data_IF_888587617362
#
_entry.id   IF_888587617362
#
_cell.length_a   1.000
_cell.length_b   1.000
_cell.length_c   1.000
_cell.angle_alpha   90.00
_cell.angle_beta   90.00
_cell.angle_gamma   90.00
#
_symmetry.space_group_name_H-M   'P 1'
#
loop_
_entity.id
_entity.type
_entity.pdbx_description
1 polymer ?
#
# COMPACT_ATOMS: atom_id res chain seq x y z
N UNK A 1 -12.85 -10.38 16.52
CA UNK A 1 -13.26 -8.93 16.57
C UNK A 1 -13.50 -9.34 14.73
N UNK A 2 -15.02 -8.91 14.71
CA UNK A 2 -15.10 -8.52 12.91
C UNK A 2 -14.78 -7.10 12.24
N UNK A 3 -13.78 -7.18 11.70
CA UNK A 3 -13.40 -5.64 11.07
C UNK A 3 -13.69 -5.70 10.16
N UNK A 4 -15.38 -4.76 9.95
CA UNK A 4 -15.88 -4.55 8.35
C UNK A 4 -14.84 -4.30 6.91
N UNK A 5 -13.89 -3.69 7.46
CA UNK A 5 -12.96 -3.62 6.22
C UNK A 5 -11.25 -4.25 6.38
N UNK A 6 -11.45 -5.27 7.42
CA UNK A 6 -10.42 -6.09 7.32
C UNK A 6 -9.28 -5.34 8.54
N UNK A 7 -8.27 -6.40 9.21
CA UNK A 7 -7.52 -6.26 10.30
C UNK A 7 -6.37 -4.78 9.57
N UNK A 8 -6.04 -3.85 10.59
CA UNK A 8 -5.48 -2.57 10.16
C UNK A 8 -3.99 -3.60 10.25
N UNK A 9 -3.23 -2.85 8.77
CA UNK A 9 -2.17 -3.40 8.39
C UNK A 9 -1.30 -2.05 8.24
N UNK A 10 0.08 -2.35 8.44
CA UNK A 10 0.87 -1.31 8.30
C UNK A 10 1.73 -1.68 6.97
N UNK A 11 1.81 -0.08 5.91
CA UNK A 11 2.29 0.10 5.11
C UNK A 11 3.52 1.14 4.81
N UNK A 12 4.60 0.54 4.23
CA UNK A 12 5.67 1.28 3.98
C UNK A 12 5.71 1.66 2.56
N UNK A 13 5.92 3.15 2.19
CA UNK A 13 5.86 4.02 1.30
C UNK A 13 7.01 4.35 1.20
N UNK A 14 7.23 4.26 0.07
CA UNK A 14 9.02 4.42 -0.99
C UNK A 14 8.60 5.96 -1.76
N UNK A 15 8.43 6.87 -1.63
CA UNK A 15 7.94 7.89 -2.50
C UNK A 15 9.10 8.23 -3.31
N UNK A 16 9.27 8.73 -4.34
CA UNK A 16 10.39 9.19 -5.48
C UNK A 16 11.06 10.19 -5.14
N UNK A 17 10.81 10.80 -4.34
CA UNK A 17 11.83 12.03 -3.75
C UNK A 17 12.86 11.36 -2.95
N UNK A 18 12.92 9.85 -2.36
CA UNK A 18 13.54 8.93 -1.94
C UNK A 18 13.04 9.18 -0.53
N UNK A 19 12.19 10.06 0.05
CA UNK A 19 11.90 9.61 1.65
C UNK A 19 11.08 8.24 1.84
N UNK A 20 11.10 7.76 2.89
CA UNK A 20 10.60 6.73 3.22
C UNK A 20 9.57 6.61 4.46
N UNK A 21 8.31 6.43 4.45
CA UNK A 21 7.72 6.49 6.06
C UNK A 21 6.72 5.15 6.05
N UNK A 22 5.86 4.94 7.54
CA UNK A 22 5.20 3.99 7.51
C UNK A 22 3.79 4.38 7.75
N UNK A 23 2.58 3.90 7.17
CA UNK A 23 1.19 4.25 7.82
C UNK A 23 0.72 3.07 8.13
N UNK A 24 -0.31 3.02 9.31
CA UNK A 24 -1.36 2.63 9.26
C UNK A 24 -2.31 2.61 8.79
N UNK A 25 -3.35 1.47 8.06
CA UNK A 25 -4.43 1.52 7.68
C UNK A 25 -5.50 -0.02 7.35
N UNK A 26 -6.11 0.00 7.04
CA UNK A 26 -7.06 -1.21 6.34
C UNK A 26 -7.12 -1.46 4.69
N UNK A 27 -6.74 -0.42 4.35
CA UNK A 27 -7.25 -0.69 2.86
C UNK A 27 -6.34 0.76 1.89
N UNK A 28 -5.99 0.30 1.32
CA UNK A 28 -5.17 0.98 -0.11
C UNK A 28 -5.99 0.81 -1.41
N UNK A 29 -6.68 2.12 -1.50
CA UNK A 29 -7.69 2.24 -3.28
C UNK A 29 -6.69 3.45 -3.81
N UNK A 30 -7.10 3.48 -5.14
CA UNK A 30 -6.41 3.87 -6.53
C UNK A 30 -8.05 5.00 -6.96
N UNK A 31 -7.66 6.58 -7.00
CA UNK A 31 -8.76 6.55 -7.54
C UNK A 31 -8.47 7.34 -9.57
N UNK A 32 -9.28 7.10 -9.96
CA UNK A 32 -9.33 8.14 -11.78
C UNK A 32 -8.59 7.14 -12.85
N UNK A 33 -8.56 5.48 -12.48
CA UNK A 33 -7.79 4.58 -13.30
C UNK A 33 -9.29 4.13 -14.64
N UNK A 34 -10.17 4.28 -13.98
CA UNK A 34 -11.37 3.94 -14.72
C UNK A 34 -11.55 4.58 -15.71
N UNK A 35 -11.82 5.95 -16.01
CA UNK A 35 -12.54 6.81 -16.65
C UNK A 35 -10.92 6.87 -17.97
N UNK A 36 -10.24 6.58 -17.61
CA UNK A 36 -9.03 6.79 -18.83
C UNK A 36 -9.23 5.79 -19.97
N UNK A 37 -10.26 5.01 -20.35
CA UNK A 37 -10.37 4.25 -21.37
C UNK A 37 -11.23 4.74 -21.96
N UNK A 38 -12.40 5.29 -22.04
CA UNK A 38 -13.31 6.00 -22.97
C UNK A 38 -13.07 7.65 -23.04
N UNK A 39 -12.13 8.27 -22.66
CA UNK A 39 -12.25 9.68 -22.80
C UNK A 39 -11.43 10.60 -23.27
N UNK A 40 -10.92 10.78 -24.44
CA UNK A 40 -9.98 11.65 -24.92
C UNK A 40 -9.43 13.10 -24.41
N UNK A 41 -9.88 13.67 -23.03
CA UNK A 41 -9.59 14.82 -22.24
C UNK A 41 -8.81 14.42 -21.63
N UNK A 42 -7.88 15.60 -20.92
CA UNK A 42 -6.97 15.44 -20.09
C UNK A 42 -6.87 14.63 -18.91
N UNK A 43 -6.11 13.41 -18.61
CA UNK A 43 -6.45 12.55 -17.64
C UNK A 43 -5.92 13.33 -16.22
N UNK A 44 -7.24 13.13 -15.87
CA UNK A 44 -6.86 13.50 -14.43
C UNK A 44 -5.81 12.50 -13.78
N UNK A 45 -5.40 13.19 -12.63
CA UNK A 45 -4.09 12.53 -11.91
C UNK A 45 -4.39 11.34 -10.68
N UNK A 46 -4.20 10.55 -10.78
CA UNK A 46 -4.65 9.06 -10.44
C UNK A 46 -3.69 9.69 -8.81
N UNK A 47 -4.99 8.91 -7.96
CA UNK A 47 -4.62 9.48 -6.14
C UNK A 47 -4.54 8.39 -5.82
N UNK A 48 -3.78 7.86 -4.85
CA UNK A 48 -4.27 6.71 -3.61
C UNK A 48 -4.60 7.33 -2.34
N UNK A 49 -5.60 6.69 -2.14
CA UNK A 49 -5.93 7.10 -0.26
C UNK A 49 -5.52 5.59 0.61
N UNK A 50 -4.99 5.88 2.10
CA UNK A 50 -5.11 5.01 2.54
C UNK A 50 -5.81 4.96 3.64
N UNK A 51 -6.96 4.03 4.14
CA UNK A 51 -8.15 4.24 5.15
C UNK A 51 -7.62 3.72 6.98
N UNK A 52 -8.26 4.01 7.30
CA UNK A 52 -8.00 3.41 8.75
C UNK A 52 -9.14 4.02 9.85
N UNK A 53 -9.76 2.66 10.63
CA UNK A 53 -10.21 3.26 11.84
C UNK A 53 -9.34 2.97 13.03
N UNK A 54 -9.62 4.19 13.34
CA UNK A 54 -8.94 4.70 15.00
C UNK A 54 -10.13 4.75 15.76
N UNK A 55 -9.94 4.59 17.28
CA UNK A 55 -10.53 4.76 18.19
C UNK A 55 -12.40 4.31 17.72
N UNK A 56 -12.75 3.45 17.11
CA UNK A 56 -13.52 3.32 16.50
C UNK A 56 -14.18 4.50 14.89
N UNK A 57 -13.40 5.00 14.79
CA UNK A 57 -13.65 6.43 13.71
C UNK A 57 -13.41 6.07 12.46
N UNK A 58 -13.41 6.23 11.34
CA UNK A 58 -13.00 5.79 9.98
C UNK A 58 -11.90 7.22 9.30
N UNK A 59 -11.62 7.03 9.26
CA UNK A 59 -10.65 8.12 8.53
C UNK A 59 -9.55 7.70 7.82
N UNK A 60 -9.40 9.13 6.96
CA UNK A 60 -8.53 9.06 5.44
C UNK A 60 -7.27 9.73 6.35
N UNK A 61 -6.05 8.56 5.81
CA UNK A 61 -4.76 8.36 7.06
C UNK A 61 -3.53 9.09 6.06
N UNK A 62 -3.78 8.84 4.56
CA UNK A 62 -3.19 9.19 3.88
C UNK A 62 -3.73 9.37 1.96
N UNK A 63 -3.69 10.33 1.23
CA UNK A 63 -3.86 10.88 0.51
C UNK A 63 -2.78 11.73 -0.69
N UNK A 64 -2.40 10.95 -1.61
CA UNK A 64 -1.26 11.42 -2.44
C UNK A 64 -1.27 11.19 -3.83
N UNK A 65 -0.60 11.99 -4.73
CA UNK A 65 -0.69 11.39 -6.16
C UNK A 65 0.25 9.66 -6.28
N UNK A 66 -0.38 9.14 -7.69
CA UNK A 66 0.11 7.97 -7.47
C UNK A 66 1.98 7.90 -8.50
N UNK A 67 1.81 8.97 -9.00
CA UNK A 67 3.14 10.12 -9.58
C UNK A 67 4.07 10.11 -8.60
N UNK A 68 3.53 10.74 -7.41
CA UNK A 68 4.60 10.79 -5.95
C UNK A 68 5.46 9.44 -5.37
N UNK A 69 4.99 8.63 -5.73
CA UNK A 69 4.81 7.14 -4.92
C UNK A 69 5.69 6.25 -5.83
N UNK A 70 6.67 5.86 -5.42
CA UNK A 70 7.37 4.28 -6.35
C UNK A 70 7.14 3.28 -5.69
N UNK A 71 7.01 3.13 -4.23
CA UNK A 71 6.35 1.73 -3.82
C UNK A 71 5.54 2.06 -2.59
N UNK A 72 4.69 0.95 -2.90
CA UNK A 72 3.41 0.93 -1.69
C UNK A 72 3.55 -0.39 -1.17
N UNK A 73 3.99 -0.90 -0.19
CA UNK A 73 4.38 -2.40 0.27
C UNK A 73 3.50 -2.56 1.43
N UNK A 74 3.02 -3.79 2.01
CA UNK A 74 1.98 -4.28 3.04
C UNK A 74 3.20 -4.82 3.43
N UNK A 75 3.86 -4.38 4.72
CA UNK A 75 4.97 -4.64 5.76
C UNK A 75 4.28 -5.18 7.53
N UNK A 76 3.23 -5.79 7.61
CA UNK A 76 2.61 -5.97 8.57
C UNK A 76 3.30 -7.24 8.96
N UNK A 77 3.45 -8.31 8.37
CA UNK A 77 4.33 -9.40 8.46
C UNK A 77 5.50 -9.54 7.52
N UNK A 78 6.61 -9.74 8.18
CA UNK A 78 7.97 -10.06 7.57
C UNK A 78 7.81 -10.85 6.69
N UNK A 79 8.32 -10.61 5.23
CA UNK A 79 8.48 -11.91 4.35
C UNK A 79 9.44 -12.67 5.21
N UNK A 80 9.06 -13.93 5.31
CA UNK A 80 10.19 -14.99 5.77
C UNK A 80 10.13 -15.85 4.11
N UNK A 81 11.74 -15.36 4.16
CA UNK A 81 12.62 -15.78 3.26
C UNK A 81 13.06 -17.24 3.96
N UNK A 82 12.35 -18.37 3.27
CA UNK A 82 12.33 -19.88 3.33
C UNK A 82 13.66 -19.77 2.86
N UNK A 83 14.91 -20.19 3.80
CA UNK A 83 16.54 -20.10 3.47
C UNK A 83 16.38 -21.57 3.14
N UNK A 84 16.53 -22.04 1.67
CA UNK A 84 16.39 -23.57 1.77
C UNK A 84 18.22 -23.34 1.57
N UNK A 85 18.66 -24.09 2.76
CA UNK A 85 19.81 -24.77 3.29
C UNK A 85 19.97 -26.11 3.11
N UNK A 86 19.89 -26.67 2.03
CA UNK A 86 20.18 -27.93 1.69
C UNK A 86 21.59 -28.32 0.98
N UNK A 87 22.48 -28.49 2.27
CA UNK A 87 24.02 -28.69 2.76
C UNK A 87 24.21 -30.01 1.51
N UNK A 88 24.94 -29.47 0.85
CA UNK A 88 26.04 -29.65 -0.40
C UNK A 88 26.92 -30.75 0.62
N UNK A 89 26.47 -31.47 1.37
CA UNK A 89 27.63 -32.48 1.79
C UNK A 89 27.97 -33.82 0.73
N UNK A 90 29.41 -33.52 0.34
CA UNK A 90 30.35 -33.96 -0.37
C UNK A 90 30.94 -34.94 0.35
N UNK A 91 30.75 -36.39 1.26
CA UNK A 91 31.99 -37.11 1.27
C UNK A 91 31.41 -38.45 1.15
#
# INVERSE_FOLDING_TARGET
MTYDHGPLRTYEIVWRSGHVETVQGHQVSFSGGQYALFDNGPKAPVRFHIHGQFDGHWRLVLAELEDDVAIIRDVTEPEQIKSSGEGDGHD
#
